data_IF_150639811550
#
_entry.id   IF_150639811550
#
_cell.length_a   1.000
_cell.length_b   1.000
_cell.length_c   1.000
_cell.angle_alpha   90.00
_cell.angle_beta   90.00
_cell.angle_gamma   90.00
#
_symmetry.space_group_name_H-M   'P 1'
#
loop_
_entity.id
_entity.type
_entity.pdbx_description
1 polymer ?
#
# COMPACT_ATOMS: atom_id res chain seq x y z
N UNK A 1 8.27 -17.07 15.20
CA UNK A 1 7.86 -15.55 15.41
C UNK A 1 6.67 -14.93 14.92
N UNK A 2 5.94 -14.06 16.16
CA UNK A 2 4.53 -13.50 15.18
C UNK A 2 4.99 -12.95 13.66
N UNK A 3 6.20 -12.25 13.49
CA UNK A 3 6.34 -11.36 12.59
C UNK A 3 6.82 -12.73 11.34
N UNK A 4 7.40 -13.84 11.39
CA UNK A 4 7.74 -14.96 10.44
C UNK A 4 6.73 -15.17 9.99
N UNK A 5 5.81 -15.40 10.82
CA UNK A 5 4.23 -16.24 10.45
C UNK A 5 3.74 -14.99 9.65
N UNK A 6 3.36 -13.82 9.86
CA UNK A 6 2.88 -12.69 9.40
C UNK A 6 3.31 -12.63 7.89
N UNK A 7 4.84 -12.55 7.64
CA UNK A 7 5.63 -12.77 6.75
C UNK A 7 5.06 -13.40 5.24
N UNK A 8 5.34 -14.73 6.13
CA UNK A 8 4.62 -15.99 5.32
C UNK A 8 3.72 -15.90 4.87
N UNK A 9 2.62 -15.53 5.49
CA UNK A 9 1.38 -15.20 5.45
C UNK A 9 0.86 -14.06 4.11
N UNK A 10 1.91 -12.94 4.07
CA UNK A 10 1.54 -12.13 3.09
C UNK A 10 2.57 -12.58 2.23
N UNK A 11 3.49 -13.46 2.15
CA UNK A 11 4.11 -13.80 1.13
C UNK A 11 3.30 -14.72 0.09
N UNK A 12 2.72 -15.98 0.93
CA UNK A 12 1.50 -16.77 0.32
C UNK A 12 0.46 -15.56 -0.75
N UNK A 13 0.63 -14.84 -0.27
CA UNK A 13 -0.69 -13.91 -0.91
C UNK A 13 -0.36 -13.38 -1.74
N UNK A 14 1.53 -13.08 -1.85
CA UNK A 14 1.77 -12.57 -3.76
C UNK A 14 2.66 -13.61 -4.09
N UNK A 15 2.03 -15.39 -3.89
CA UNK A 15 2.60 -16.49 -4.80
C UNK A 15 1.84 -16.37 -6.22
N UNK A 16 2.60 -16.80 -7.31
CA UNK A 16 2.41 -16.88 -8.27
C UNK A 16 1.50 -18.51 -8.86
N UNK A 17 2.10 -19.79 -7.60
CA UNK A 17 1.33 -20.67 -8.21
C UNK A 17 0.89 -21.41 -6.44
N UNK A 18 -0.05 -22.04 -6.51
CA UNK A 18 -0.40 -23.04 -5.24
C UNK A 18 1.04 -23.60 -4.67
N UNK A 19 1.53 -23.98 -5.16
CA UNK A 19 2.97 -25.02 -5.72
C UNK A 19 4.33 -23.91 -4.30
N UNK A 20 3.80 -22.77 -4.30
CA UNK A 20 5.01 -22.04 -4.09
C UNK A 20 4.57 -21.49 -2.15
N UNK A 21 3.30 -22.02 -1.92
CA UNK A 21 2.75 -21.60 -0.80
C UNK A 21 3.19 -22.68 0.41
N UNK A 22 3.48 -21.85 1.35
CA UNK A 22 4.44 -22.15 2.49
C UNK A 22 3.46 -22.65 3.68
N UNK A 23 2.31 -21.73 4.02
CA UNK A 23 1.10 -21.72 4.85
C UNK A 23 0.21 -23.26 4.62
N UNK A 24 -0.47 -23.78 5.65
CA UNK A 24 -1.80 -24.57 5.32
C UNK A 24 -2.85 -23.34 5.68
N UNK A 25 -4.04 -24.27 6.29
CA UNK A 25 -5.27 -23.75 6.97
C UNK A 25 -4.64 -23.20 7.97
N UNK A 26 -5.11 -22.19 8.42
CA UNK A 26 -4.63 -21.36 9.93
C UNK A 26 -5.92 -22.06 10.75
N UNK A 27 -5.92 -22.96 11.18
CA UNK A 27 -6.56 -23.97 12.37
C UNK A 27 -6.61 -23.19 13.90
N UNK A 28 -5.02 -22.88 14.36
CA UNK A 28 -5.52 -22.28 15.71
C UNK A 28 -4.13 -21.67 16.15
N UNK A 29 -4.05 -20.64 17.22
CA UNK A 29 -2.85 -19.91 17.92
C UNK A 29 -2.90 -19.94 19.26
N UNK A 30 -1.80 -20.09 19.63
CA UNK A 30 -1.87 -19.68 21.09
C UNK A 30 -0.90 -18.86 20.76
N UNK A 31 -1.11 -17.36 21.61
CA UNK A 31 0.14 -16.21 21.20
C UNK A 31 0.33 -16.08 22.50
N UNK A 32 1.92 -16.02 22.86
CA UNK A 32 2.64 -15.47 24.29
C UNK A 32 2.61 -14.47 24.12
N UNK A 33 3.05 -13.42 25.40
CA UNK A 33 3.01 -12.18 25.47
C UNK A 33 1.43 -11.46 24.78
N UNK A 34 0.67 -11.96 24.85
CA UNK A 34 -0.65 -10.79 24.04
C UNK A 34 -0.66 -9.98 23.95
N UNK A 35 -0.45 -9.41 25.38
CA UNK A 35 -0.89 -7.85 24.96
C UNK A 35 0.37 -7.06 24.35
N UNK A 36 1.99 -7.49 24.67
CA UNK A 36 2.70 -6.87 23.75
C UNK A 36 2.45 -7.27 22.42
N UNK A 37 1.97 -8.39 21.77
CA UNK A 37 1.68 -8.76 20.05
C UNK A 37 0.28 -7.75 19.51
N UNK A 38 -0.48 -8.49 20.18
CA UNK A 38 -2.03 -7.58 19.78
C UNK A 38 -2.29 -6.12 20.12
N UNK A 39 -1.60 -5.63 21.55
CA UNK A 39 -2.00 -4.25 21.81
C UNK A 39 -0.68 -3.04 21.15
N UNK A 40 0.47 -3.42 21.46
CA UNK A 40 1.69 -2.60 20.90
C UNK A 40 2.16 -2.64 19.77
N UNK A 41 2.58 -4.46 19.26
CA UNK A 41 3.22 -4.30 17.99
C UNK A 41 2.05 -4.09 16.51
N UNK A 42 1.12 -4.59 16.68
CA UNK A 42 -0.28 -4.93 16.36
C UNK A 42 -0.16 -3.46 15.76
N UNK A 43 -0.05 -2.10 16.18
CA UNK A 43 -0.02 -0.95 15.89
C UNK A 43 0.88 -0.46 14.60
N UNK A 44 2.09 -1.51 14.48
CA UNK A 44 3.21 -1.20 13.44
C UNK A 44 2.45 -2.79 12.13
N UNK A 45 2.35 -1.92 11.19
CA UNK A 45 1.91 -2.84 9.75
C UNK A 45 3.19 -3.94 9.60
N UNK A 46 3.08 -4.82 9.07
CA UNK A 46 3.98 -5.52 9.05
C UNK A 46 3.78 -5.45 6.99
N UNK A 47 5.11 -5.04 6.40
CA UNK A 47 5.41 -4.88 5.48
C UNK A 47 6.19 -5.54 4.50
N UNK A 48 6.26 -6.38 2.85
CA UNK A 48 7.06 -6.96 2.53
C UNK A 48 7.39 -5.41 1.65
N UNK A 49 8.71 -4.95 1.37
CA UNK A 49 8.92 -3.53 0.60
C UNK A 49 9.72 -4.21 -0.25
N UNK A 50 10.02 -4.29 -1.75
CA UNK A 50 11.18 -4.62 -2.36
C UNK A 50 11.57 -3.35 -3.14
N UNK A 51 13.05 -3.64 -3.56
CA UNK A 51 14.18 -2.42 -4.11
C UNK A 51 13.12 -1.76 -5.33
N UNK A 52 12.80 -0.61 -5.25
CA UNK A 52 12.37 -0.01 -6.84
C UNK A 52 13.42 0.45 -7.18
N UNK A 53 13.38 0.62 -8.76
CA UNK A 53 13.81 0.94 -9.55
C UNK A 53 13.57 2.58 -9.66
N UNK A 54 13.75 3.42 -8.54
CA UNK A 54 12.86 4.70 -8.68
C UNK A 54 13.75 5.26 -9.38
N UNK A 55 12.53 5.80 -10.09
CA UNK A 55 12.36 7.14 -12.13
C UNK A 55 11.35 7.87 -11.43
N UNK A 56 11.76 8.87 -10.67
CA UNK A 56 10.76 9.66 -10.36
C UNK A 56 10.04 10.56 -11.81
N UNK A 57 10.76 9.92 -13.10
CA UNK A 57 10.33 10.52 -14.08
C UNK A 57 9.03 10.68 -14.97
N UNK A 58 7.86 9.86 -14.66
CA UNK A 58 6.87 10.07 -14.39
C UNK A 58 6.00 10.39 -13.88
N UNK A 59 6.56 10.98 -12.27
CA UNK A 59 5.80 12.25 -12.16
C UNK A 59 6.28 13.32 -12.27
N UNK A 60 7.55 13.52 -12.81
CA UNK A 60 8.12 14.68 -13.63
C UNK A 60 7.78 15.45 -14.61
N UNK A 61 6.74 14.29 -15.66
CA UNK A 61 6.89 13.98 -17.03
C UNK A 61 5.14 14.78 -16.26
N UNK A 62 4.41 14.29 -15.44
CA UNK A 62 2.83 14.57 -15.44
C UNK A 62 2.68 15.46 -14.66
N UNK A 63 3.35 15.92 -14.12
CA UNK A 63 3.23 17.16 -12.94
C UNK A 63 2.96 18.44 -13.59
N UNK A 64 3.60 19.05 -14.56
CA UNK A 64 3.14 20.20 -15.70
C UNK A 64 1.72 19.70 -16.43
N UNK A 65 1.63 18.88 -16.98
CA UNK A 65 0.27 18.66 -17.69
C UNK A 65 -1.03 18.78 -16.96
N UNK A 66 -1.13 17.98 -15.38
CA UNK A 66 -1.59 18.22 -14.47
C UNK A 66 -1.96 19.97 -14.05
N UNK A 67 -0.81 20.24 -14.06
CA UNK A 67 -0.68 21.29 -13.25
C UNK A 67 -1.57 22.85 -14.55
N UNK A 68 -1.75 22.02 -15.58
CA UNK A 68 -1.99 23.11 -16.87
C UNK A 68 -3.27 22.76 -16.68
N UNK A 69 -3.55 21.55 -16.90
CA UNK A 69 -5.10 21.15 -16.93
C UNK A 69 -6.09 21.52 -15.65
N UNK A 70 -5.55 21.61 -14.31
CA UNK A 70 -6.04 22.14 -12.94
C UNK A 70 -5.96 24.06 -13.53
N UNK A 71 -5.40 24.40 -14.50
CA UNK A 71 -5.40 26.09 -14.43
C UNK A 71 -6.79 26.41 -15.50
N UNK A 72 -6.86 25.51 -16.21
CA UNK A 72 -7.38 25.95 -17.40
C UNK A 72 -8.93 25.94 -16.99
N UNK A 73 -9.35 24.58 -16.18
CA UNK A 73 -10.65 24.63 -15.16
C UNK A 73 -10.92 25.20 -14.68
N UNK A 74 -9.92 26.19 -13.55
CA UNK A 74 -10.29 26.91 -12.68
C UNK A 74 -10.90 28.36 -13.63
N UNK A 75 -10.01 29.04 -14.84
CA UNK A 75 -10.53 29.86 -15.58
C UNK A 75 -11.40 29.60 -16.15
N UNK A 76 -12.30 28.04 -16.61
CA UNK A 76 -13.42 28.37 -17.09
C UNK A 76 -14.74 28.51 -16.15
N UNK A 77 -14.56 27.60 -15.17
CA UNK A 77 -15.18 27.74 -13.60
C UNK A 77 -15.30 29.47 -13.34
N UNK A 78 -14.34 29.83 -13.36
CA UNK A 78 -14.36 31.30 -13.33
C UNK A 78 -15.32 32.43 -14.08
N UNK A 79 -14.73 32.04 -15.15
CA UNK A 79 -15.68 32.84 -16.43
C UNK A 79 -16.85 32.16 -16.22
N UNK A 80 -17.43 31.10 -15.86
CA UNK A 80 -19.12 30.37 -16.09
C UNK A 80 -19.72 31.42 -14.84
N UNK A 81 -18.98 31.57 -13.74
CA UNK A 81 -19.51 31.64 -12.56
C UNK A 81 -19.87 33.34 -12.80
N UNK A 82 -19.19 34.22 -13.26
CA UNK A 82 -19.09 35.93 -13.81
C UNK A 82 -20.27 36.19 -14.50
N UNK A 83 -20.70 34.91 -15.37
CA UNK A 83 -21.55 34.96 -16.35
C UNK A 83 -23.09 34.50 -16.10
N UNK A 84 -22.92 34.02 -14.88
CA UNK A 84 -24.72 33.64 -14.27
C UNK A 84 -25.04 34.78 -13.58
#
# INVERSE_FOLDING_TARGET
TNNEFGFDYLRDNMASSPEYLVQRELNFAVIDEVDNILIDEARTPLIISGPVTKSNKEYEELRPRIERLVHVQEQLIQKVVSEA
#
